data_IF_285602094236
#
_entry.id   IF_285602094236
#
_cell.length_a   1.000
_cell.length_b   1.000
_cell.length_c   1.000
_cell.angle_alpha   90.00
_cell.angle_beta   90.00
_cell.angle_gamma   90.00
#
_symmetry.space_group_name_H-M   'P 1'
#
loop_
_entity.id
_entity.type
_entity.pdbx_description
1 polymer ?
#
# COMPACT_ATOMS: atom_id res chain seq x y z
N UNK A 1 6.70 3.15 11.02
CA UNK A 1 7.34 3.14 9.99
C UNK A 1 6.72 4.63 8.90
N UNK A 2 8.07 5.28 8.30
CA UNK A 2 7.49 6.74 7.78
C UNK A 2 6.94 6.26 6.16
N UNK A 3 6.05 7.31 6.12
CA UNK A 3 4.77 6.68 5.17
C UNK A 3 5.50 7.23 3.71
N UNK A 4 6.11 8.40 3.96
CA UNK A 4 7.09 9.13 2.98
C UNK A 4 8.37 8.74 2.70
N UNK A 5 8.97 8.04 3.40
CA UNK A 5 10.02 7.37 3.18
C UNK A 5 9.85 6.12 2.77
N UNK A 6 9.19 5.10 3.16
CA UNK A 6 8.39 4.34 2.04
C UNK A 6 8.05 4.35 1.07
N UNK A 7 7.24 5.12 0.46
CA UNK A 7 6.68 5.55 -0.84
C UNK A 7 7.49 6.31 -1.44
N UNK A 8 8.70 6.87 -1.51
CA UNK A 8 9.89 7.01 -1.74
C UNK A 8 10.78 6.30 -2.53
N UNK A 9 10.99 5.21 -1.32
CA UNK A 9 11.74 4.13 -1.57
C UNK A 9 11.21 3.35 -2.62
N UNK A 10 9.70 2.88 -2.42
CA UNK A 10 8.99 2.46 -3.52
C UNK A 10 9.31 2.73 -5.23
N UNK A 11 8.73 4.59 -5.00
CA UNK A 11 9.27 4.92 -6.28
C UNK A 11 9.99 4.58 -6.72
N UNK A 12 11.49 4.90 -5.96
CA UNK A 12 12.94 4.61 -6.55
C UNK A 12 13.00 3.18 -7.68
N UNK A 13 12.56 2.54 -6.82
CA UNK A 13 12.89 0.95 -6.61
C UNK A 13 12.38 0.28 -7.62
N UNK A 14 10.50 0.57 -8.09
CA UNK A 14 10.01 -0.17 -8.79
C UNK A 14 9.27 0.79 -10.03
N UNK A 15 10.07 1.91 -10.11
CA UNK A 15 9.85 3.01 -11.34
C UNK A 15 8.53 3.18 -11.13
N UNK A 16 7.55 3.54 -10.39
CA UNK A 16 6.25 4.49 -9.90
C UNK A 16 6.47 5.56 -9.33
N UNK A 17 5.54 6.23 -10.33
CA UNK A 17 5.87 7.90 -10.33
C UNK A 17 4.67 8.38 -9.19
N UNK A 18 5.96 9.38 -8.34
CA UNK A 18 5.86 9.64 -6.75
C UNK A 18 4.62 10.12 -6.41
N UNK A 19 4.28 10.79 -8.05
CA UNK A 19 2.82 11.46 -7.62
C UNK A 19 1.66 10.86 -6.90
N UNK A 20 1.92 9.44 -7.52
CA UNK A 20 0.49 8.83 -7.26
C UNK A 20 0.22 8.83 -5.57
N UNK A 21 1.43 8.56 -4.62
CA UNK A 21 1.72 8.41 -3.15
C UNK A 21 0.78 10.01 -2.41
N UNK A 22 0.47 11.16 -3.71
CA UNK A 22 0.25 12.20 -2.73
C UNK A 22 -1.53 11.90 -2.43
N UNK A 23 -1.43 11.47 -1.34
CA UNK A 23 -2.83 11.42 -0.32
C UNK A 23 -3.53 12.59 -0.28
N UNK A 24 -3.82 13.75 -1.65
CA UNK A 24 -4.50 15.00 -1.77
C UNK A 24 -5.43 14.92 -1.93
N UNK A 25 -6.73 14.27 -1.49
CA UNK A 25 -8.20 13.93 -1.70
C UNK A 25 -8.99 14.68 -0.26
N UNK A 26 -10.08 15.25 -0.42
CA UNK A 26 -10.66 15.54 0.22
C UNK A 26 -11.35 14.38 1.74
N UNK A 27 -11.38 14.80 2.70
CA UNK A 27 -12.19 13.54 3.54
C UNK A 27 -13.67 13.04 2.86
N UNK A 28 -13.80 12.26 3.06
CA UNK A 28 -15.45 12.07 3.25
C UNK A 28 -16.01 12.70 4.58
N UNK A 29 -17.77 13.41 4.14
CA UNK A 29 -18.33 13.82 5.29
C UNK A 29 -18.85 12.76 6.04
N UNK A 30 -19.10 12.00 5.41
CA UNK A 30 -19.42 10.37 6.39
C UNK A 30 -18.75 9.88 7.15
N UNK A 31 -19.22 9.09 8.32
CA UNK A 31 -17.89 8.73 9.56
C UNK A 31 -17.42 7.09 9.12
N UNK A 32 -16.94 6.86 7.58
CA UNK A 32 -16.52 5.03 7.41
C UNK A 32 -15.24 5.29 6.47
N UNK A 33 -15.23 3.80 6.50
CA UNK A 33 -14.04 3.62 5.72
C UNK A 33 -14.65 3.02 4.11
N UNK A 34 -13.99 3.91 3.39
CA UNK A 34 -14.52 4.11 1.71
C UNK A 34 -13.24 3.79 0.39
N UNK A 35 -13.47 3.58 0.07
CA UNK A 35 -12.75 3.68 -1.21
C UNK A 35 -13.24 5.25 -1.87
N UNK A 36 -12.15 6.15 -2.53
CA UNK A 36 -12.25 7.62 -2.85
C UNK A 36 -11.91 7.37 -4.59
N UNK A 37 -11.01 6.82 -5.03
CA UNK A 37 -10.49 7.00 -6.20
C UNK A 37 -9.94 5.36 -6.78
N UNK A 38 -10.23 4.61 -7.95
CA UNK A 38 -9.37 4.12 -8.49
C UNK A 38 -8.86 4.32 -9.68
N UNK A 39 -7.72 3.92 -10.15
CA UNK A 39 -6.76 4.19 -11.30
C UNK A 39 -6.14 3.02 -12.00
N UNK A 40 -6.37 2.91 -12.88
CA UNK A 40 -5.75 1.56 -13.83
C UNK A 40 -4.21 2.25 -14.18
N UNK A 41 -3.25 1.91 -14.76
CA UNK A 41 -2.02 1.64 -14.57
C UNK A 41 -1.77 1.02 -15.36
N UNK A 42 -0.76 1.66 -16.89
CA UNK A 42 -0.58 0.98 -18.01
C UNK A 42 1.18 1.06 -17.56
N UNK A 43 1.96 0.24 -16.68
CA UNK A 43 3.43 0.31 -16.09
C UNK A 43 3.85 -1.64 -15.64
N UNK A 44 4.85 -1.43 -16.18
CA UNK A 44 4.97 -3.13 -16.07
C UNK A 44 4.84 -3.78 -14.24
N UNK A 45 5.26 -3.00 -13.30
CA UNK A 45 4.91 -3.13 -12.54
C UNK A 45 3.42 -3.08 -11.98
N UNK A 46 2.48 -1.85 -11.84
CA UNK A 46 1.48 -1.58 -11.50
C UNK A 46 0.25 -1.72 -12.16
N UNK A 47 -0.42 -2.58 -12.08
CA UNK A 47 -2.06 -2.51 -12.84
C UNK A 47 -2.42 -1.28 -12.56
N UNK A 48 -3.18 -1.30 -10.66
CA UNK A 48 -4.08 -0.26 -10.68
C UNK A 48 -3.49 0.14 -9.47
N UNK A 49 -4.05 1.47 -9.23
CA UNK A 49 -4.14 2.06 -7.63
C UNK A 49 -5.79 2.69 -7.26
N UNK A 50 -5.71 2.66 -5.54
CA UNK A 50 -7.10 3.15 -5.56
C UNK A 50 -6.45 3.89 -4.13
N UNK A 51 -7.44 4.87 -3.88
CA UNK A 51 -6.93 6.06 -2.72
C UNK A 51 -8.60 5.17 -1.46
N UNK A 52 -8.25 5.50 -0.36
CA UNK A 52 -8.80 4.94 0.67
C UNK A 52 -8.77 5.72 1.69
N UNK A 53 -10.02 6.02 2.79
CA UNK A 53 -9.79 6.80 3.61
C UNK A 53 -10.75 6.49 4.78
N UNK A 54 -10.57 6.24 5.94
CA UNK A 54 -10.96 5.93 7.29
C UNK A 54 -11.20 7.25 8.23
N UNK A 55 -12.26 7.92 7.96
CA UNK A 55 -12.51 9.24 8.59
C UNK A 55 -12.98 9.34 10.22
N UNK A 56 -13.02 7.56 10.76
CA UNK A 56 -13.38 7.35 11.88
C UNK A 56 -11.66 7.29 13.00
N UNK A 57 -10.62 6.91 12.14
CA UNK A 57 -9.43 6.52 12.71
C UNK A 57 -8.76 7.63 12.37
N UNK A 58 -9.10 8.95 11.39
CA UNK A 58 -7.91 10.09 10.59
C UNK A 58 -7.24 9.63 9.90
N UNK A 59 -7.08 8.66 8.92
CA UNK A 59 -6.19 8.69 8.25
C UNK A 59 -6.18 8.00 6.98
N UNK A 60 -5.79 8.30 5.55
CA UNK A 60 -5.46 8.31 4.20
C UNK A 60 -4.62 7.08 3.88
N UNK A 61 -5.26 6.37 3.09
CA UNK A 61 -4.53 4.84 2.51
C UNK A 61 -4.00 4.85 0.98
N UNK A 62 -3.63 4.46 0.11
CA UNK A 62 -3.27 4.06 -1.09
C UNK A 62 -3.03 2.67 -1.01
N UNK A 63 -4.37 1.57 -1.92
CA UNK A 63 -4.00 0.49 -2.21
C UNK A 63 -2.92 0.16 -3.93
N UNK A 64 -2.17 -0.45 -3.67
CA UNK A 64 -1.36 -0.71 -4.80
C UNK A 64 -1.55 -1.90 -5.53
N UNK A 65 -1.70 -2.42 -6.34
CA UNK A 65 -2.15 -3.83 -7.46
C UNK A 65 -0.98 -4.01 -8.17
N UNK A 66 -0.26 -4.62 -7.85
CA UNK A 66 0.67 -5.55 -8.83
C UNK A 66 0.31 -6.97 -9.26
N UNK A 67 0.86 -7.51 -10.55
CA UNK A 67 0.14 -8.35 -10.88
C UNK A 67 0.93 -9.74 -10.43
N UNK A 68 0.21 -10.78 -9.69
CA UNK A 68 1.24 -12.09 -9.33
C UNK A 68 2.53 -12.52 -10.23
N UNK A 69 2.43 -12.72 -11.46
CA UNK A 69 3.24 -12.92 -11.66
C UNK A 69 4.98 -12.15 -11.45
N UNK A 70 4.36 -11.13 -11.04
CA UNK A 70 5.65 -10.10 -10.15
C UNK A 70 6.12 -9.79 -8.94
N UNK A 71 4.83 -10.84 -8.03
CA UNK A 71 4.34 -10.76 -6.64
C UNK A 71 6.08 -11.20 -5.86
N UNK A 72 7.11 -12.06 -6.36
CA UNK A 72 8.35 -12.19 -5.80
C UNK A 72 9.31 -11.41 -5.56
N UNK A 73 9.40 -10.10 -6.77
CA UNK A 73 10.06 -9.23 -7.00
C UNK A 73 9.77 -8.21 -5.91
N UNK A 74 8.30 -7.79 -6.28
CA UNK A 74 8.18 -6.61 -5.19
C UNK A 74 8.30 -6.87 -3.54
N UNK A 75 7.51 -8.56 -3.20
CA UNK A 75 7.76 -8.53 -2.02
C UNK A 75 9.61 -8.62 -1.36
N UNK A 76 10.37 -9.09 -2.51
CA UNK A 76 12.08 -8.81 -2.53
C UNK A 76 12.41 -7.59 -2.02
N UNK A 77 12.08 -6.83 -2.82
CA UNK A 77 11.83 -4.76 -3.09
C UNK A 77 11.53 -4.55 -1.66
N UNK A 78 10.42 -4.91 -0.81
CA UNK A 78 9.91 -4.56 0.34
C UNK A 78 10.39 -5.18 1.30
N UNK A 79 10.93 -6.30 1.65
CA UNK A 79 12.01 -7.17 2.43
C UNK A 79 13.16 -6.77 2.09
N UNK A 80 13.98 -5.80 1.34
CA UNK A 80 14.91 -4.69 1.85
C UNK A 80 15.02 -3.92 2.48
N UNK A 81 13.80 -2.87 2.23
CA UNK A 81 13.47 -1.91 3.15
C UNK A 81 13.03 -2.04 4.39
N UNK A 82 12.11 -3.05 4.56
CA UNK A 82 11.77 -3.74 6.52
C UNK A 82 12.94 -4.34 6.99
N UNK A 83 13.94 -5.06 6.36
CA UNK A 83 15.46 -5.66 6.66
C UNK A 83 16.10 -4.34 7.53
N UNK A 84 16.55 -3.20 6.60
CA UNK A 84 17.05 -1.81 6.89
C UNK A 84 16.76 -1.33 8.18
N UNK A 85 15.17 -1.04 8.52
CA UNK A 85 14.16 -0.97 9.06
C UNK A 85 14.06 -1.93 10.83
N UNK A 86 14.96 -2.46 10.47
CA UNK A 86 14.67 -3.65 11.48
C UNK A 86 13.68 -4.16 11.56
N UNK A 87 12.68 -4.06 10.57
CA UNK A 87 11.19 -4.92 10.74
C UNK A 87 10.98 -6.35 10.32
N UNK A 88 9.82 -6.93 10.95
CA UNK A 88 9.53 -8.31 10.46
C UNK A 88 9.76 -8.16 8.84
N UNK A 89 9.78 -9.59 8.33
CA UNK A 89 10.64 -10.18 6.85
C UNK A 89 8.66 -10.68 6.46
N UNK A 90 8.07 -10.29 5.52
CA UNK A 90 7.24 -11.15 4.48
C UNK A 90 7.62 -12.23 4.16
N UNK A 91 6.84 -13.17 4.60
CA UNK A 91 6.97 -14.39 4.14
C UNK A 91 5.93 -14.70 3.02
N UNK A 92 6.64 -14.80 2.04
CA UNK A 92 5.98 -15.07 0.38
C UNK A 92 4.59 -15.94 0.72
N UNK A 93 4.83 -17.05 1.40
CA UNK A 93 4.03 -18.28 1.03
C UNK A 93 2.87 -17.98 2.70
N UNK A 94 2.66 -16.86 3.19
CA UNK A 94 2.14 -16.80 4.29
C UNK A 94 1.20 -15.32 4.10
N UNK A 95 1.16 -14.97 2.95
CA UNK A 95 0.66 -13.61 2.43
C UNK A 95 -0.91 -13.88 2.75
N UNK A 96 -1.82 -13.35 3.49
CA UNK A 96 -2.84 -13.41 3.49
C UNK A 96 -3.74 -12.54 2.36
N UNK A 97 -5.23 -13.29 2.14
CA UNK A 97 -6.10 -12.86 1.37
C UNK A 97 -7.21 -12.04 1.92
N UNK A 98 -7.27 -11.95 3.18
CA UNK A 98 -7.72 -11.08 4.14
C UNK A 98 -7.43 -9.97 4.62
N UNK A 99 -7.67 -8.58 4.57
CA UNK A 99 -7.08 -7.56 4.80
C UNK A 99 -7.75 -7.33 6.01
N UNK A 100 -6.66 -7.38 7.58
CA UNK A 100 -7.01 -7.32 8.92
C UNK A 100 -6.77 -5.58 9.17
N UNK A 101 -7.60 -4.64 9.36
CA UNK A 101 -6.77 -3.32 9.24
C UNK A 101 -6.80 -3.12 11.05
N UNK A 102 -7.48 -3.78 11.45
CA UNK A 102 -7.54 -3.66 13.25
C UNK A 102 -6.41 -3.47 14.20
N UNK A 103 -5.24 -2.92 13.47
CA UNK A 103 -3.91 -3.66 13.67
C UNK A 103 -3.65 -2.15 14.08
N UNK A 104 -3.48 -1.47 15.67
CA UNK A 104 -3.50 0.24 16.22
C UNK A 104 -2.28 0.50 15.33
N UNK A 105 -2.05 1.57 14.65
CA UNK A 105 -0.81 2.13 14.01
C UNK A 105 -0.34 1.25 13.05
N UNK A 106 -1.31 0.71 12.12
CA UNK A 106 -0.89 0.27 10.85
C UNK A 106 -0.37 1.31 9.78
N UNK A 107 0.49 0.85 8.94
CA UNK A 107 0.90 1.93 8.01
C UNK A 107 1.52 1.34 6.58
N UNK A 108 1.42 -0.19 6.79
CA UNK A 108 1.55 -1.16 5.63
C UNK A 108 0.88 -2.45 6.26
N UNK A 109 0.27 -2.56 5.33
CA UNK A 109 -0.46 -3.74 5.18
C UNK A 109 -0.29 -4.40 3.54
N UNK A 110 0.31 -6.09 3.69
CA UNK A 110 0.14 -6.39 2.78
C UNK A 110 -0.60 -7.89 2.62
N UNK A 111 -1.27 -7.82 1.49
CA UNK A 111 -2.26 -9.06 0.80
C UNK A 111 -2.05 -9.57 -0.10
N UNK A 112 -3.16 -10.20 -0.48
CA UNK A 112 -3.07 -11.14 -2.25
C UNK A 112 -5.02 -11.05 -2.41
N UNK A 113 -4.77 -11.85 -3.54
CA UNK A 113 -6.23 -12.31 -4.32
C UNK A 113 -5.53 -12.70 -5.48
N UNK A 114 -6.45 -13.48 -6.21
CA UNK A 114 -6.11 -14.86 -7.18
C UNK A 114 -4.98 -13.57 -8.32
N UNK A 115 -5.26 -12.70 -8.91
CA UNK A 115 -5.31 -11.92 -9.71
C UNK A 115 -3.98 -10.88 -9.24
N UNK A 116 -3.80 -10.31 -8.17
CA UNK A 116 -3.07 -9.63 -7.62
C UNK A 116 -2.05 -9.76 -6.15
N UNK A 117 -0.86 -9.10 -5.90
CA UNK A 117 -0.55 -9.02 -5.07
C UNK A 117 -1.01 -7.51 -4.51
N UNK A 118 -1.10 -7.40 -3.24
CA UNK A 118 -1.92 -5.96 -2.72
C UNK A 118 -1.22 -5.00 -1.82
N UNK A 119 -0.40 -4.14 -1.78
CA UNK A 119 0.13 -3.37 -1.03
C UNK A 119 -0.93 -2.02 -0.41
N UNK A 120 -1.08 -2.14 1.21
CA UNK A 120 -1.95 -0.83 1.41
C UNK A 120 -0.79 -0.14 2.25
N UNK A 121 -0.78 1.23 2.10
CA UNK A 121 0.32 2.06 2.52
C UNK A 121 -0.91 3.13 3.29
N UNK A 122 -0.25 3.39 4.60
CA UNK A 122 -1.65 4.51 5.44
C UNK A 122 -0.67 5.50 6.11
N UNK A 123 -1.59 6.19 5.85
CA UNK A 123 -0.46 8.11 6.69
C UNK A 123 -1.75 8.29 7.69
N UNK A 124 -1.39 7.98 8.92
CA UNK A 124 -2.47 8.74 9.79
C UNK A 124 -2.31 10.03 10.27
N UNK A 125 -3.30 10.82 9.95
CA UNK A 125 -3.20 12.51 10.05
C UNK A 125 -3.71 13.02 11.26
N UNK A 126 -2.80 13.76 12.32
CA UNK A 126 -2.78 14.64 13.52
C UNK A 126 -4.16 15.06 13.52
#
# INVERSE_FOLDING_TARGET
MDYFTLTKFLSERLGINQEIFQLEFLYPTDKDFKQIQSEEVKNHYLSKYEYWANTKENWKSIKLFFPDGIKREVIQILNEYLKENGKELIDLEKIPEEFNRDQDGFNLIVGQNRDYLIIEIALKED
#
